data_IF_725571642565
#
_entry.id   IF_725571642565
#
_cell.length_a   1.000
_cell.length_b   1.000
_cell.length_c   1.000
_cell.angle_alpha   90.00
_cell.angle_beta   90.00
_cell.angle_gamma   90.00
#
_symmetry.space_group_name_H-M   'P 1'
#
loop_
_entity.id
_entity.type
_entity.pdbx_description
1 polymer ?
#
# COMPACT_ATOMS: atom_id res chain seq x y z
N UNK A 1 -17.50 10.40 -2.69
CA UNK A 1 -16.73 9.80 -1.84
C UNK A 1 -16.25 8.02 -2.32
N UNK A 2 -15.08 7.76 -3.10
CA UNK A 2 -14.65 6.46 -3.97
C UNK A 2 -13.90 5.62 -2.84
N UNK A 3 -15.16 4.02 -3.24
CA UNK A 3 -14.69 3.04 -2.38
C UNK A 3 -13.25 2.68 -2.41
N UNK A 4 -12.79 2.20 -3.40
CA UNK A 4 -11.79 2.32 -3.99
C UNK A 4 -11.03 3.24 -4.88
N UNK A 5 -9.89 3.46 -4.55
CA UNK A 5 -8.83 4.50 -5.67
C UNK A 5 -7.90 3.68 -6.44
N UNK A 6 -7.43 3.55 -7.10
CA UNK A 6 -6.49 3.41 -8.05
C UNK A 6 -5.48 3.98 -8.60
N UNK A 7 -4.54 4.34 -8.39
CA UNK A 7 -3.61 5.01 -9.35
C UNK A 7 -2.42 4.05 -10.15
N UNK A 8 -1.69 4.80 -11.11
CA UNK A 8 -0.69 4.30 -11.83
C UNK A 8 0.20 5.20 -11.90
N UNK A 9 1.72 5.41 -11.44
CA UNK A 9 2.41 5.89 -11.12
C UNK A 9 3.75 5.14 -12.61
N UNK A 10 3.92 6.20 -13.05
CA UNK A 10 4.85 5.56 -14.63
C UNK A 10 5.99 6.08 -14.44
N UNK A 11 7.14 6.03 -14.37
CA UNK A 11 8.53 6.60 -14.63
C UNK A 11 8.62 7.42 -15.48
N UNK A 12 9.71 8.17 -15.83
CA UNK A 12 10.48 9.01 -17.07
C UNK A 12 10.36 8.32 -17.94
N UNK A 13 10.80 7.40 -18.14
CA UNK A 13 11.06 6.48 -19.40
C UNK A 13 9.85 5.67 -19.68
N UNK A 14 9.16 5.27 -18.96
CA UNK A 14 8.29 4.45 -19.11
C UNK A 14 8.00 3.18 -18.53
N UNK A 15 9.60 2.95 -18.29
CA UNK A 15 9.92 1.61 -17.95
C UNK A 15 9.50 1.21 -16.31
N UNK A 16 9.20 2.30 -15.66
CA UNK A 16 9.04 1.77 -14.27
C UNK A 16 7.32 2.18 -13.27
N UNK A 17 6.54 1.19 -13.38
CA UNK A 17 4.90 1.48 -13.15
C UNK A 17 4.96 0.58 -11.62
N UNK A 18 4.29 2.05 -10.55
CA UNK A 18 3.85 1.10 -9.85
C UNK A 18 2.11 1.21 -9.57
N UNK A 19 1.89 0.47 -9.58
CA UNK A 19 0.01 0.72 -8.83
C UNK A 19 -0.17 0.40 -7.62
N UNK A 20 -0.71 1.75 -7.29
CA UNK A 20 -1.08 1.94 -5.73
C UNK A 20 -2.37 2.00 -5.78
N UNK A 21 -3.09 1.49 -4.38
CA UNK A 21 -4.56 1.41 -4.65
C UNK A 21 -4.51 1.61 -2.95
N UNK A 22 -6.33 2.56 -2.68
CA UNK A 22 -6.59 2.45 -1.63
C UNK A 22 -8.05 1.44 -1.51
N UNK A 23 -8.68 1.18 -0.23
CA UNK A 23 -9.41 0.43 -0.01
C UNK A 23 -10.56 1.24 1.35
N UNK A 24 -11.83 0.95 1.22
CA UNK A 24 -12.36 1.82 2.01
C UNK A 24 -13.43 0.95 2.88
N UNK A 25 -13.81 1.09 4.10
CA UNK A 25 -14.98 0.64 4.65
C UNK A 25 -14.75 -0.99 3.86
N UNK A 26 -16.29 -1.81 3.60
CA UNK A 26 -17.00 -3.06 3.16
C UNK A 26 -15.36 -3.89 2.15
N UNK A 27 -14.62 -3.30 1.42
CA UNK A 27 -13.72 -3.09 0.20
C UNK A 27 -12.08 -3.43 0.77
N UNK A 28 -12.14 -3.17 1.93
CA UNK A 28 -10.49 -3.22 2.62
C UNK A 28 -10.27 -4.52 2.80
N UNK A 29 -11.29 -5.62 2.36
CA UNK A 29 -10.61 -7.26 2.27
C UNK A 29 -10.51 -7.22 0.53
N UNK A 30 -11.26 -6.71 -0.17
CA UNK A 30 -10.87 -7.01 -1.32
C UNK A 30 -9.55 -7.40 -2.16
N UNK A 31 -8.36 -7.05 -1.88
CA UNK A 31 -6.99 -7.39 -2.30
C UNK A 31 -6.42 -8.18 -2.13
N UNK A 32 -7.32 -9.23 -0.93
CA UNK A 32 -7.23 -10.10 0.20
C UNK A 32 -7.85 -11.72 -0.78
N UNK A 33 -7.66 -11.46 -1.86
CA UNK A 33 -8.36 -12.57 -2.48
C UNK A 33 -8.13 -13.74 -2.65
N UNK A 34 -8.21 -14.96 -2.29
CA UNK A 34 -8.17 -16.59 -2.30
C UNK A 34 -7.51 -17.07 -3.72
N UNK A 35 -7.46 -16.27 -4.49
CA UNK A 35 -6.92 -16.76 -5.78
C UNK A 35 -5.72 -16.33 -6.15
N UNK A 36 -5.08 -15.11 -5.26
CA UNK A 36 -3.77 -14.57 -4.94
C UNK A 36 -3.45 -15.38 -4.23
N UNK A 37 -1.84 -14.27 -3.32
CA UNK A 37 -1.36 -14.89 -2.30
C UNK A 37 -1.91 -14.66 -1.09
N UNK A 38 -2.55 -15.42 -0.41
CA UNK A 38 -3.42 -15.13 0.69
C UNK A 38 -2.42 -14.66 1.77
N UNK A 39 -1.70 -14.45 2.08
CA UNK A 39 -0.50 -13.90 2.90
C UNK A 39 -0.53 -12.49 2.30
N UNK A 40 -0.78 -12.19 1.47
CA UNK A 40 -0.60 -10.84 1.14
C UNK A 40 -1.23 -10.02 2.00
N UNK A 41 -0.67 -8.43 2.49
CA UNK A 41 -1.33 -7.46 3.20
C UNK A 41 -1.59 -8.10 4.45
N UNK A 42 -1.36 -8.90 5.43
CA UNK A 42 -1.25 -9.52 6.89
C UNK A 42 -0.63 -8.36 7.64
N UNK A 43 -1.51 -7.95 8.58
CA UNK A 43 -1.61 -7.43 9.75
C UNK A 43 -1.72 -5.77 9.10
N UNK A 44 -1.50 -4.82 10.30
CA UNK A 44 -1.66 -3.58 9.96
C UNK A 44 -0.72 -2.43 8.95
N UNK A 45 0.49 -3.01 8.95
CA UNK A 45 1.40 -2.49 7.90
C UNK A 45 2.93 -3.17 7.25
N UNK A 46 3.12 -3.67 6.53
CA UNK A 46 4.13 -4.19 5.86
C UNK A 46 4.73 -4.23 4.91
N UNK A 47 6.00 -4.71 4.09
CA UNK A 47 6.36 -4.96 2.72
C UNK A 47 6.58 -6.63 2.34
N UNK A 48 6.54 -6.64 1.01
CA UNK A 48 7.28 -7.60 0.91
C UNK A 48 7.38 -7.72 -0.85
N UNK A 49 8.76 -8.03 -1.27
CA UNK A 49 9.29 -8.35 -2.83
C UNK A 49 8.31 -7.28 -3.87
N UNK A 50 8.80 -5.39 -4.07
CA UNK A 50 8.26 -4.81 -4.67
C UNK A 50 6.86 -4.52 -4.16
N UNK A 51 6.12 -4.75 -3.05
CA UNK A 51 5.10 -4.43 -2.83
C UNK A 51 5.26 -3.98 -1.12
N UNK A 52 4.18 -2.87 -0.81
CA UNK A 52 4.00 -2.66 0.57
C UNK A 52 2.60 -2.00 0.88
N UNK A 53 2.19 -2.18 2.09
CA UNK A 53 0.80 -1.81 2.53
C UNK A 53 0.90 -0.85 3.95
N UNK A 54 -0.34 -0.58 4.60
CA UNK A 54 -0.73 -0.08 5.41
C UNK A 54 -1.57 0.40 5.89
N UNK A 55 -2.41 0.44 6.95
CA UNK A 55 -3.81 1.05 7.50
C UNK A 55 -3.70 2.44 7.55
N UNK A 56 -5.19 2.83 7.83
CA UNK A 56 -5.59 3.93 8.44
C UNK A 56 -6.85 3.65 8.88
N UNK A 57 -7.38 3.84 10.06
CA UNK A 57 -8.75 4.35 10.62
C UNK A 57 -9.25 5.44 10.07
N UNK A 58 -10.90 5.14 9.66
CA UNK A 58 -11.65 6.02 8.94
C UNK A 58 -12.71 6.02 9.89
N UNK A 59 -13.90 7.15 9.38
CA UNK A 59 -14.96 7.19 9.68
C UNK A 59 -15.87 5.52 9.17
N UNK A 60 -15.60 5.14 8.17
CA UNK A 60 -16.55 3.96 7.80
C UNK A 60 -15.62 2.57 7.93
N UNK A 61 -14.55 2.80 8.99
CA UNK A 61 -14.20 1.47 9.33
C UNK A 61 -12.67 1.54 9.12
N UNK A 62 -11.56 0.28 8.46
CA UNK A 62 -10.17 0.10 8.53
C UNK A 62 -10.28 0.59 6.52
N UNK A 63 -9.09 1.43 6.60
CA UNK A 63 -8.56 1.24 4.85
C UNK A 63 -7.76 0.66 4.56
N UNK A 64 -7.38 0.03 3.53
CA UNK A 64 -6.15 -0.52 3.41
C UNK A 64 -5.44 0.42 1.84
N UNK A 65 -4.41 0.70 2.27
CA UNK A 65 -3.60 1.17 1.46
C UNK A 65 -2.43 0.50 1.08
N UNK A 66 -2.17 0.24 -0.16
CA UNK A 66 -1.35 -1.13 -1.25
C UNK A 66 -0.95 -0.11 -2.18
N UNK A 67 0.37 -0.58 -2.53
CA UNK A 67 1.55 -0.39 -3.58
C UNK A 67 2.51 -1.63 -4.27
N UNK A 68 2.11 -2.05 -5.49
CA UNK A 68 2.75 -3.07 -6.03
C UNK A 68 3.71 -2.40 -6.99
N UNK A 69 5.03 -3.15 -7.21
CA UNK A 69 5.91 -2.81 -8.87
C UNK A 69 5.18 -4.27 -9.77
N UNK A 70 5.02 -3.39 -10.74
CA UNK A 70 4.19 -3.93 -11.80
C UNK A 70 4.95 -4.42 -13.05
N UNK A 71 7.01 -4.15 -12.20
CA UNK A 71 8.22 -4.71 -13.53
C UNK A 71 9.26 -4.95 -12.36
N UNK A 72 10.12 -6.05 -13.08
CA UNK A 72 11.32 -6.34 -11.80
C UNK A 72 12.04 -5.49 -11.85
N UNK A 73 12.15 -4.32 -12.55
CA UNK A 73 12.99 -3.72 -12.84
C UNK A 73 12.50 -2.40 -11.45
N UNK A 74 11.45 -2.63 -10.91
CA UNK A 74 11.13 -1.51 -9.69
C UNK A 74 10.82 -2.25 -8.67
N UNK A 75 11.98 -2.81 -8.05
CA UNK A 75 12.03 -3.23 -6.82
C UNK A 75 12.93 -2.11 -5.91
N UNK A 76 13.03 -1.04 -6.29
CA UNK A 76 14.03 -0.42 -5.54
C UNK A 76 12.30 0.00 -3.83
N UNK A 77 12.97 -0.92 -3.38
CA UNK A 77 12.45 -0.63 -2.07
C UNK A 77 11.88 0.66 -1.57
N UNK A 78 12.80 1.34 -1.39
CA UNK A 78 12.59 2.69 -0.88
C UNK A 78 11.56 3.51 -1.23
N UNK A 79 11.56 3.31 -2.79
CA UNK A 79 11.00 4.14 -3.75
C UNK A 79 9.43 3.88 -3.61
N UNK A 80 9.14 2.47 -3.67
CA UNK A 80 7.72 2.16 -3.56
C UNK A 80 7.08 2.35 -2.12
N UNK A 81 8.23 2.00 -1.10
CA UNK A 81 7.48 2.82 0.27
C UNK A 81 7.08 4.50 0.45
N UNK A 82 8.22 5.07 -0.04
CA UNK A 82 7.78 6.58 -0.05
C UNK A 82 6.53 6.97 -1.07
N UNK A 83 6.43 6.33 -2.39
CA UNK A 83 5.14 6.57 -3.17
C UNK A 83 4.03 6.01 -2.35
N UNK A 84 3.95 4.91 -1.41
CA UNK A 84 2.73 4.82 -0.83
C UNK A 84 2.45 5.29 0.80
N UNK A 85 3.42 5.72 1.21
CA UNK A 85 3.54 7.23 2.22
C UNK A 85 2.87 7.63 1.64
N UNK A 86 3.54 8.51 0.89
CA UNK A 86 3.06 9.96 0.23
C UNK A 86 1.34 9.78 -0.07
N UNK A 87 1.01 8.70 -0.84
CA UNK A 87 -0.26 8.67 -1.47
C UNK A 87 -1.26 8.03 0.14
N UNK A 88 -1.01 7.46 1.10
CA UNK A 88 -1.67 6.87 1.64
C UNK A 88 -2.02 7.91 2.57
N UNK A 89 -0.79 9.20 2.92
CA UNK A 89 -1.47 10.00 3.98
C UNK A 89 -2.26 11.05 3.32
N UNK A 90 -1.99 11.51 2.07
CA UNK A 90 -2.99 12.30 1.33
C UNK A 90 -4.15 12.03 1.07
N UNK A 91 -4.49 10.51 0.80
CA UNK A 91 -5.87 9.92 0.93
C UNK A 91 -6.58 9.86 1.91
N UNK A 92 -5.73 9.36 3.07
CA UNK A 92 -6.58 9.49 4.22
C UNK A 92 -7.11 11.00 4.71
N UNK A 93 -5.91 11.86 4.45
CA UNK A 93 -6.77 13.38 4.49
C UNK A 93 -8.08 13.88 3.77
N UNK A 94 -7.53 13.24 2.64
CA UNK A 94 -8.89 13.75 1.91
C UNK A 94 -10.61 12.82 2.22
N UNK A 95 -9.78 11.60 2.96
CA UNK A 95 -11.33 10.82 3.50
C UNK A 95 -11.72 11.48 4.59
N UNK A 96 -11.04 11.67 5.79
CA UNK A 96 -11.25 12.14 6.80
C UNK A 96 -10.48 11.02 7.86
N UNK A 97 -10.15 10.07 7.20
CA UNK A 97 -9.31 9.08 8.58
C UNK A 97 -8.12 9.57 8.68
N UNK A 98 -7.15 9.08 10.12
CA UNK A 98 -6.48 8.99 10.61
C UNK A 98 -5.22 9.05 9.85
N UNK A 99 -3.81 9.68 10.15
CA UNK A 99 -2.56 9.72 9.37
C UNK A 99 -2.21 8.44 9.85
N UNK A 100 -1.95 7.57 8.47
CA UNK A 100 -1.41 5.96 8.43
C UNK A 100 0.14 6.07 8.96
N UNK A 101 0.86 4.86 9.91
CA UNK A 101 1.55 4.13 9.66
C UNK A 101 2.47 4.36 9.24
N UNK A 102 3.75 4.75 9.11
CA UNK A 102 4.58 4.20 7.84
C UNK A 102 4.85 2.42 7.84
N UNK A 103 5.04 2.35 6.30
CA UNK A 103 5.03 0.84 5.95
C UNK A 103 6.69 0.27 6.97
N UNK A 104 6.83 -1.05 7.24
CA UNK A 104 7.61 -1.21 8.05
C UNK A 104 9.31 -1.80 6.66
N UNK A 105 10.52 -1.15 7.70
CA UNK A 105 11.13 -0.84 7.10
C UNK A 105 12.00 -2.42 6.77
N UNK A 106 12.88 -2.88 6.12
CA UNK A 106 13.42 -4.42 5.69
C UNK A 106 14.49 -4.47 6.85
N UNK A 107 15.26 -3.24 7.62
CA UNK A 107 16.02 -2.98 8.74
C UNK A 107 15.41 -3.39 10.29
N UNK A 108 14.01 -3.19 10.57
CA UNK A 108 13.50 -3.89 11.16
C UNK A 108 13.15 -5.35 11.39
N UNK A 109 13.26 -6.17 10.06
CA UNK A 109 12.80 -7.69 10.42
C UNK A 109 14.54 -8.24 10.96
N UNK A 110 15.44 -7.36 10.51
CA UNK A 110 16.58 -8.56 11.16
C UNK A 110 16.78 -8.03 12.92
N UNK A 111 16.06 -7.57 13.32
CA UNK A 111 15.99 -7.47 14.72
C UNK A 111 15.10 -8.55 15.90
N UNK A 112 14.42 -9.42 15.11
CA UNK A 112 13.71 -10.78 15.16
C UNK A 112 14.11 -11.73 15.30
N UNK A 113 15.40 -11.94 15.84
CA UNK A 113 16.20 -13.27 15.97
C UNK A 113 16.58 -13.45 17.59
#
# INVERSE_FOLDING_TARGET
MAPIEQCRLVGPDGGRTLKISAYYGPYQQSPRDPQGNPFLYLGPRGNEDGSAWTTASCPTGEALFTVEALSSADHDRAAVRKALSTFAAESAKRHGCATPAEPVSDDDRTWRG
#
